data_IF_982719435767
#
_entry.id   IF_982719435767
#
_cell.length_a   1.000
_cell.length_b   1.000
_cell.length_c   1.000
_cell.angle_alpha   90.00
_cell.angle_beta   90.00
_cell.angle_gamma   90.00
#
_symmetry.space_group_name_H-M   'P 1'
#
loop_
_entity.id
_entity.type
_entity.pdbx_description
1 polymer ?
#
# COMPACT_ATOMS: atom_id res chain seq x y z
N UNK A 1 -5.61 -1.91 15.79
CA UNK A 1 -4.81 -2.64 13.62
C UNK A 1 -4.02 -3.74 13.81
N UNK A 2 -4.68 -4.21 13.01
CA UNK A 2 -3.52 -5.12 12.49
C UNK A 2 -2.89 -4.49 11.37
N UNK A 3 -1.57 -4.74 11.36
CA UNK A 3 -0.55 -4.20 9.97
C UNK A 3 0.56 -5.45 9.81
N UNK A 4 1.26 -5.22 8.50
CA UNK A 4 1.65 -6.65 8.25
C UNK A 4 2.84 -6.44 7.67
N UNK A 5 3.92 -7.82 7.55
CA UNK A 5 5.35 -7.93 7.59
C UNK A 5 5.48 -9.22 6.49
N UNK A 6 6.03 -9.21 5.57
CA UNK A 6 6.93 -10.28 4.96
C UNK A 6 7.67 -9.47 3.43
N UNK A 7 8.89 -10.32 3.27
CA UNK A 7 9.75 -9.84 2.48
C UNK A 7 9.79 -9.04 1.12
N UNK A 8 10.36 -7.79 1.05
CA UNK A 8 11.36 -7.24 -0.10
C UNK A 8 10.45 -6.32 -1.22
N UNK A 9 9.17 -7.01 -1.63
CA UNK A 9 7.97 -6.56 -2.59
C UNK A 9 7.19 -5.76 -1.67
N UNK A 10 7.46 -5.77 -0.42
CA UNK A 10 6.11 -5.38 0.30
C UNK A 10 6.43 -4.32 1.87
N UNK A 11 7.76 -3.74 1.67
CA UNK A 11 8.56 -2.94 2.06
C UNK A 11 7.92 -1.79 2.32
N UNK A 12 7.48 -1.06 1.17
CA UNK A 12 6.42 -0.14 0.90
C UNK A 12 4.94 -0.12 1.67
N UNK A 13 4.45 -1.47 1.53
CA UNK A 13 3.21 -1.57 2.05
C UNK A 13 3.26 -1.85 2.97
N UNK A 14 4.07 -2.41 3.64
CA UNK A 14 4.16 -2.58 5.26
C UNK A 14 4.43 -1.45 6.16
N UNK A 15 5.18 -0.51 5.47
CA UNK A 15 5.24 1.45 5.62
C UNK A 15 3.84 2.08 6.29
N UNK A 16 3.45 1.68 4.49
CA UNK A 16 2.12 2.78 4.50
C UNK A 16 1.03 2.12 5.52
N UNK A 17 0.86 1.22 5.48
CA UNK A 17 0.34 0.30 6.68
C UNK A 17 0.90 0.15 8.23
N UNK A 18 1.98 0.55 8.40
CA UNK A 18 2.30 0.90 9.94
C UNK A 18 2.46 2.32 9.92
N UNK A 19 2.64 3.73 8.74
CA UNK A 19 2.13 4.91 9.06
C UNK A 19 0.50 5.21 9.38
N UNK A 20 -0.05 4.62 8.56
CA UNK A 20 -1.45 4.72 8.63
C UNK A 20 -2.09 4.29 10.10
N UNK A 21 -1.53 2.80 10.75
CA UNK A 21 -1.60 2.75 11.73
C UNK A 21 -1.67 3.59 13.21
N UNK A 22 0.00 4.20 13.16
CA UNK A 22 0.45 5.05 13.60
C UNK A 22 -0.57 6.69 13.64
N UNK A 23 -0.81 7.18 12.86
CA UNK A 23 -1.59 7.86 12.48
C UNK A 23 -3.50 7.82 12.94
N UNK A 24 -4.09 7.14 13.20
CA UNK A 24 -5.22 6.97 12.92
C UNK A 24 -5.47 6.12 14.56
N UNK A 25 -4.70 5.20 14.53
CA UNK A 25 -5.14 4.22 16.13
C UNK A 25 -4.17 4.31 17.05
N UNK A 26 -4.90 4.44 18.45
CA UNK A 26 -3.94 4.27 19.18
C UNK A 26 -3.29 2.70 19.47
N UNK A 27 -3.26 1.89 19.30
CA UNK A 27 -3.19 0.61 19.35
C UNK A 27 -3.20 -0.13 17.87
N UNK A 28 -1.59 -1.00 17.87
CA UNK A 28 -1.46 -1.98 16.58
C UNK A 28 -0.66 -3.06 16.90
N UNK A 29 -0.63 -3.82 15.90
CA UNK A 29 0.05 -5.31 15.44
C UNK A 29 0.32 -5.52 14.16
N UNK A 30 1.36 -6.13 14.57
CA UNK A 30 1.52 -6.95 12.68
C UNK A 30 1.52 -8.06 12.91
N UNK A 31 0.45 -9.00 12.19
CA UNK A 31 0.26 -10.24 12.06
C UNK A 31 1.19 -10.49 10.75
N UNK A 32 2.54 -11.51 11.82
CA UNK A 32 3.68 -11.85 10.97
C UNK A 32 2.85 -13.30 10.89
N UNK A 33 3.53 -14.21 9.13
CA UNK A 33 3.19 -15.31 8.84
C UNK A 33 4.26 -16.73 9.71
N UNK A 34 5.46 -16.04 10.41
CA UNK A 34 6.16 -17.02 11.47
C UNK A 34 5.94 -16.72 13.12
N UNK A 35 5.89 -15.91 13.23
CA UNK A 35 5.89 -14.94 14.51
C UNK A 35 4.13 -15.00 15.57
N UNK A 36 3.55 -14.42 14.46
CA UNK A 36 2.08 -13.58 14.49
C UNK A 36 1.68 -12.79 14.78
N UNK A 37 0.89 -12.57 16.10
CA UNK A 37 0.70 -10.76 16.72
C UNK A 37 1.84 -10.51 17.36
N UNK A 38 2.39 -9.22 16.77
CA UNK A 38 4.01 -8.94 17.10
C UNK A 38 3.00 -6.90 17.64
N UNK A 39 3.68 -6.81 18.46
CA UNK A 39 3.82 -5.12 19.22
C UNK A 39 5.08 -4.47 18.09
N UNK A 40 4.71 -3.12 17.75
CA UNK A 40 5.67 -2.45 16.96
C UNK A 40 7.13 -2.60 18.07
N UNK A 41 7.54 -2.90 19.36
CA UNK A 41 8.26 -2.92 20.13
C UNK A 41 8.91 -4.21 20.15
N UNK A 42 8.44 -5.78 19.42
CA UNK A 42 9.11 -6.64 19.52
C UNK A 42 10.19 -6.98 18.50
N UNK A 43 10.70 -7.23 18.95
CA UNK A 43 12.27 -7.78 18.72
C UNK A 43 11.84 -9.24 17.64
N UNK A 44 12.64 -8.94 16.50
CA UNK A 44 12.64 -10.26 15.55
C UNK A 44 14.03 -10.50 15.53
N UNK A 45 14.84 -11.86 15.98
CA UNK A 45 15.95 -12.17 16.35
C UNK A 45 16.64 -12.20 15.00
N UNK A 46 16.09 -12.88 13.61
CA UNK A 46 16.73 -12.93 12.25
C UNK A 46 15.51 -12.41 11.48
N UNK A 47 16.19 -12.53 10.33
CA UNK A 47 15.30 -12.21 9.11
C UNK A 47 14.54 -13.82 9.33
N UNK A 48 13.34 -13.83 8.15
CA UNK A 48 12.40 -14.61 7.60
C UNK A 48 11.85 -14.34 6.36
N UNK A 49 11.66 -15.67 5.47
CA UNK A 49 10.75 -15.56 4.34
C UNK A 49 9.32 -16.37 4.93
N UNK A 50 8.76 -16.43 5.83
CA UNK A 50 7.40 -16.93 5.99
C UNK A 50 6.43 -15.80 5.54
N UNK A 51 5.05 -16.96 4.63
CA UNK A 51 4.33 -16.05 4.03
C UNK A 51 2.76 -17.08 4.03
N UNK A 52 1.30 -16.16 4.51
CA UNK A 52 0.70 -17.10 4.34
C UNK A 52 -0.19 -17.69 3.02
N UNK A 53 0.31 -16.89 1.39
CA UNK A 53 -0.26 -16.86 0.32
C UNK A 53 0.64 -18.54 0.57
N UNK A 54 1.74 -19.07 0.69
CA UNK A 54 2.40 -20.13 0.35
C UNK A 54 3.23 -20.89 1.78
N UNK A 55 2.41 -21.59 2.88
CA UNK A 55 2.43 -21.69 3.64
C UNK A 55 3.45 -22.81 3.90
N UNK A 56 4.24 -22.66 5.21
CA UNK A 56 5.58 -23.73 5.19
C UNK A 56 5.24 -24.15 6.61
N UNK A 57 5.71 -25.18 6.94
CA UNK A 57 6.23 -25.87 7.83
C UNK A 57 6.26 -24.88 9.31
N UNK A 58 7.12 -23.35 9.21
CA UNK A 58 7.28 -22.76 10.09
C UNK A 58 5.94 -21.60 10.29
N UNK A 59 4.56 -21.48 9.72
CA UNK A 59 4.03 -21.26 9.24
C UNK A 59 3.04 -21.20 10.78
N UNK A 60 2.85 -19.93 11.49
CA UNK A 60 1.70 -20.04 12.81
C UNK A 60 0.62 -20.77 12.78
N UNK A 61 0.49 -21.58 13.01
CA UNK A 61 -1.43 -22.12 13.61
C UNK A 61 -2.36 -21.14 13.90
N UNK A 62 -3.30 -21.34 13.87
CA UNK A 62 -4.64 -20.51 13.74
C UNK A 62 -4.77 -20.74 15.42
N UNK A 63 -4.39 -22.10 15.79
CA UNK A 63 -5.18 -21.96 17.62
C UNK A 63 -3.75 -21.16 18.43
N UNK A 64 -2.28 -21.41 17.54
CA UNK A 64 -1.24 -20.19 18.74
C UNK A 64 -1.80 -18.77 18.09
N UNK A 65 -2.58 -18.55 16.94
CA UNK A 65 -2.72 -16.96 17.04
C UNK A 65 -3.88 -16.35 17.95
N UNK A 66 -4.91 -17.49 18.18
CA UNK A 66 -5.68 -17.63 19.27
C UNK A 66 -5.07 -16.92 20.58
N UNK A 67 -4.34 -17.74 21.10
CA UNK A 67 -3.43 -17.97 22.42
C UNK A 67 -2.82 -16.98 22.51
N UNK A 68 -2.55 -16.12 21.53
CA UNK A 68 -1.33 -14.72 21.34
C UNK A 68 -2.45 -13.58 21.17
N UNK A 69 -3.66 -14.10 20.90
CA UNK A 69 -4.66 -12.71 20.51
C UNK A 69 -5.14 -12.58 22.15
N UNK A 70 -5.08 -13.57 23.11
CA UNK A 70 -5.85 -13.92 24.32
C UNK A 70 -4.75 -13.22 25.36
N UNK A 71 -3.35 -13.38 25.26
CA UNK A 71 -2.03 -13.67 26.29
C UNK A 71 -1.65 -11.92 25.77
N UNK A 72 -1.67 -11.70 24.65
CA UNK A 72 -1.46 -10.11 24.47
C UNK A 72 -2.76 -9.09 24.62
N UNK A 73 -3.51 -9.80 24.82
CA UNK A 73 -4.87 -8.57 24.81
C UNK A 73 -5.71 -7.98 23.34
N UNK A 74 -5.04 -8.31 22.34
CA UNK A 74 -6.04 -7.86 21.22
C UNK A 74 -7.58 -8.48 21.11
N UNK A 75 -7.32 -9.57 21.59
CA UNK A 75 -9.11 -10.24 21.71
C UNK A 75 -9.63 -9.46 22.57
N UNK A 76 -9.36 -8.82 23.09
CA UNK A 76 -10.39 -7.68 24.34
C UNK A 76 -11.15 -6.07 23.36
N UNK A 77 -9.97 -6.09 22.19
CA UNK A 77 -11.07 -5.13 21.27
C UNK A 77 -12.16 -5.26 20.49
N UNK A 78 -13.15 -4.69 20.59
CA UNK A 78 -14.36 -4.96 20.16
C UNK A 78 -14.36 -4.45 18.54
N UNK A 79 -13.59 -3.65 17.78
CA UNK A 79 -13.35 -3.08 16.45
C UNK A 79 -12.00 -3.74 16.05
N UNK A 80 -12.09 -4.20 15.23
CA UNK A 80 -10.22 -4.65 14.97
C UNK A 80 -10.35 -4.32 13.15
N UNK A 81 -9.50 -3.20 12.85
CA UNK A 81 -9.54 -3.11 11.34
C UNK A 81 -7.86 -3.66 10.76
N UNK A 82 -8.27 -4.50 9.98
CA UNK A 82 -7.28 -5.56 9.33
C UNK A 82 -7.17 -4.67 8.24
N UNK A 83 -5.60 -4.54 7.88
CA UNK A 83 -4.60 -3.76 6.70
C UNK A 83 -4.08 -4.91 5.39
N UNK A 84 -4.91 -5.54 5.05
CA UNK A 84 -4.17 -6.65 4.29
C UNK A 84 -5.03 -7.20 3.50
N UNK A 85 -3.93 -7.94 2.45
CA UNK A 85 -4.84 -8.89 1.30
C UNK A 85 -5.75 -10.06 1.86
N UNK A 86 -6.18 -11.11 1.01
CA UNK A 86 -7.49 -11.72 1.26
C UNK A 86 -6.58 -13.20 2.28
N UNK A 87 -5.64 -13.02 2.01
CA UNK A 87 -5.20 -14.52 3.46
C UNK A 87 -4.80 -13.99 4.48
N UNK A 88 -4.58 -12.66 4.33
CA UNK A 88 -4.08 -12.12 6.18
C UNK A 88 -5.87 -11.77 6.47
N UNK A 89 -6.57 -11.60 5.94
CA UNK A 89 -7.85 -11.27 6.57
C UNK A 89 -8.84 -12.54 6.90
N UNK A 90 -8.51 -13.38 5.76
CA UNK A 90 -9.46 -14.90 6.62
C UNK A 90 -8.65 -15.16 7.92
N UNK A 91 -6.91 -15.16 8.09
CA UNK A 91 -6.39 -15.30 8.78
C UNK A 91 -7.19 -14.40 10.07
N UNK A 92 -7.02 -12.94 9.88
CA UNK A 92 -7.78 -12.41 11.08
C UNK A 92 -9.44 -12.96 11.60
N UNK A 93 -10.00 -13.33 10.55
CA UNK A 93 -11.85 -13.69 10.63
C UNK A 93 -11.60 -15.58 11.39
N UNK A 94 -10.63 -16.36 11.16
CA UNK A 94 -10.59 -17.38 12.12
C UNK A 94 -9.80 -17.33 13.46
N UNK A 95 -9.45 -15.97 13.60
CA UNK A 95 -8.57 -15.83 15.45
C UNK A 95 -9.95 -14.57 15.72
N UNK A 96 -10.82 -14.02 15.36
CA UNK A 96 -11.59 -13.17 15.90
C UNK A 96 -13.17 -13.78 15.71
N UNK A 97 -13.53 -14.60 16.60
CA UNK A 97 -14.85 -14.88 16.45
C UNK A 97 -15.72 -14.94 17.27
N UNK A 98 -15.03 -13.92 18.72
CA UNK A 98 -15.67 -14.09 19.78
C UNK A 98 -16.85 -12.35 19.75
N UNK A 99 -17.25 -11.99 18.75
CA UNK A 99 -18.62 -10.58 18.87
C UNK A 99 -17.32 -9.47 18.70
N UNK A 100 -16.32 -9.55 17.83
CA UNK A 100 -15.26 -8.19 17.19
C UNK A 100 -16.10 -8.16 16.08
N UNK A 101 -15.95 -7.05 15.83
CA UNK A 101 -16.35 -6.33 14.37
C UNK A 101 -15.17 -5.98 13.99
N UNK A 102 -15.11 -7.04 12.90
CA UNK A 102 -13.64 -6.85 11.71
C UNK A 102 -14.56 -6.16 10.67
N UNK A 103 -13.26 -4.83 10.16
CA UNK A 103 -13.02 -4.14 9.10
C UNK A 103 -12.00 -4.34 8.49
N UNK A 104 -12.39 -4.20 6.73
CA UNK A 104 -11.76 -4.65 5.97
C UNK A 104 -11.34 -3.75 4.77
N UNK A 105 -10.75 -2.46 5.50
CA UNK A 105 -10.59 -0.99 4.50
C UNK A 105 -10.35 -1.42 2.86
N UNK A 106 -9.34 -2.34 2.61
CA UNK A 106 -8.41 -2.63 2.03
C UNK A 106 -9.07 -3.60 0.89
N UNK A 107 -10.73 -3.80 1.17
CA UNK A 107 -11.15 -5.40 0.48
C UNK A 107 -10.91 -5.51 -0.81
N UNK A 108 -11.84 -4.24 -1.42
CA UNK A 108 -12.04 -3.70 -2.45
C UNK A 108 -10.87 -3.75 -3.61
N UNK A 109 -9.86 -3.46 -2.96
CA UNK A 109 -8.37 -3.28 -3.76
C UNK A 109 -8.30 -4.60 -4.56
N UNK A 110 -7.51 -4.37 -6.04
CA UNK A 110 -7.14 -5.88 -6.98
C UNK A 110 -5.69 -6.40 -6.88
N UNK A 111 -5.27 -4.99 -5.91
CA UNK A 111 -3.84 -5.16 -5.93
C UNK A 111 -2.94 -4.08 -4.76
N UNK A 112 -1.55 -4.74 -4.68
CA UNK A 112 -1.01 -3.71 -3.84
C UNK A 112 -0.81 -2.67 -3.98
N UNK A 113 -0.47 -1.96 -5.37
CA UNK A 113 -0.71 -0.58 -5.68
C UNK A 113 -1.70 0.15 -5.89
N UNK A 114 -3.22 -0.58 -5.71
CA UNK A 114 -4.38 -0.22 -5.26
C UNK A 114 -4.63 0.38 -3.96
N UNK A 115 -4.14 -0.44 -2.68
CA UNK A 115 -3.99 -0.77 -1.66
C UNK A 115 -3.24 0.51 -1.20
N UNK A 116 -1.78 0.34 -1.55
CA UNK A 116 -1.04 1.52 -0.99
C UNK A 116 -1.58 3.31 -1.71
N UNK A 117 -2.51 3.48 -2.43
CA UNK A 117 -2.75 4.26 -2.97
C UNK A 117 -3.96 5.03 -2.01
N UNK A 118 -5.13 4.08 -1.30
CA UNK A 118 -5.87 4.27 -0.78
C UNK A 118 -5.45 4.53 0.45
N UNK A 119 -3.86 3.95 0.91
CA UNK A 119 -3.78 4.46 2.62
C UNK A 119 -3.31 5.80 2.24
N UNK A 120 -2.29 5.86 1.03
CA UNK A 120 -1.67 7.33 1.30
C UNK A 120 -2.71 8.60 0.98
N UNK A 121 -3.77 8.10 -0.09
CA UNK A 121 -4.96 9.03 0.21
C UNK A 121 -5.49 9.37 1.56
N UNK A 122 -5.88 8.60 2.59
CA UNK A 122 -6.10 8.51 3.48
C UNK A 122 -5.36 9.38 4.33
N UNK A 123 -3.87 8.89 4.44
CA UNK A 123 -2.78 9.89 5.01
C UNK A 123 -2.93 11.36 4.60
N UNK A 124 -3.13 12.01 3.69
CA UNK A 124 -2.88 12.93 3.07
C UNK A 124 -4.31 14.08 3.76
N UNK A 125 -5.45 13.10 3.12
CA UNK A 125 -6.66 13.64 4.03
C UNK A 125 -6.73 13.55 5.47
N UNK A 126 -6.01 13.40 6.32
CA UNK A 126 -6.32 13.05 7.47
C UNK A 126 -7.39 12.30 7.58
N UNK A 127 -8.05 11.43 7.18
CA UNK A 127 -9.68 10.79 7.00
C UNK A 127 -9.31 9.29 7.30
N UNK A 128 -9.86 8.10 8.29
CA UNK A 128 -10.26 7.45 7.98
C UNK A 128 -10.64 6.55 6.67
N UNK A 129 -9.81 5.16 6.14
CA UNK A 129 -10.43 5.03 5.35
C UNK A 129 -11.54 3.79 5.70
N UNK A 130 -13.16 4.17 5.71
CA UNK A 130 -14.51 3.25 5.58
C UNK A 130 -14.24 1.61 4.96
N UNK A 131 -13.84 0.51 6.03
CA UNK A 131 -14.18 -0.42 5.07
C UNK A 131 -15.74 -1.14 5.57
N UNK A 132 -15.85 -2.83 4.40
CA UNK A 132 -17.16 -2.91 4.49
C UNK A 132 -17.21 -3.70 5.60
N UNK A 133 -18.46 -3.44 6.85
CA UNK A 133 -18.61 -4.63 8.13
C UNK A 133 -19.01 -5.24 7.79
N UNK A 134 -18.69 -6.73 8.02
CA UNK A 134 -19.65 -8.13 8.12
C UNK A 134 -20.37 -8.01 9.14
N UNK A 135 -21.34 -6.98 9.38
CA UNK A 135 -22.11 -7.48 10.36
C UNK A 135 -23.67 -7.17 9.26
N UNK A 136 -24.99 -7.99 9.45
CA UNK A 136 -26.07 -8.58 8.61
C UNK A 136 -27.12 -7.12 8.55
N UNK A 137 -27.82 -6.91 7.86
CA UNK A 137 -28.27 -5.61 7.28
C UNK A 137 -29.42 -5.54 8.76
N UNK A 138 -29.15 -4.34 9.00
CA UNK A 138 -30.33 -3.24 9.24
C UNK A 138 -29.77 -2.38 10.21
N UNK A 139 -30.57 -0.94 9.07
CA UNK A 139 -31.15 0.22 9.74
C UNK A 139 -30.49 1.32 9.33
N UNK A 140 -30.20 2.12 8.15
CA UNK A 140 -29.98 3.28 8.15
C UNK A 140 -30.39 4.49 9.27
N UNK A 141 -29.33 5.48 9.51
CA UNK A 141 -30.09 7.04 10.12
C UNK A 141 -29.38 7.48 9.84
N UNK A 142 -29.73 8.49 9.35
CA UNK A 142 -29.16 9.91 7.77
C UNK A 142 -28.50 11.17 8.91
N UNK A 143 -27.80 11.89 8.44
CA UNK A 143 -28.11 13.48 8.24
C UNK A 143 -26.77 13.77 9.39
N UNK A 144 -25.37 15.08 8.53
CA UNK A 144 -25.31 16.21 7.69
C UNK A 144 -25.46 17.30 8.71
N UNK A 145 -24.75 18.15 8.68
CA UNK A 145 -23.56 18.93 7.83
C UNK A 145 -22.65 20.14 8.43
N UNK A 146 -21.98 20.41 7.93
CA UNK A 146 -21.06 21.85 7.98
C UNK A 146 -20.54 22.41 6.61
N UNK A 147 -20.73 22.86 6.03
CA UNK A 147 -20.22 23.77 4.93
C UNK A 147 -18.77 24.54 4.59
N UNK A 148 -18.05 24.47 3.49
CA UNK A 148 -17.55 25.33 3.10
C UNK A 148 -16.41 25.91 3.39
N UNK A 149 -15.35 25.83 3.01
CA UNK A 149 -14.81 26.97 2.03
C UNK A 149 -14.24 26.15 0.85
N UNK A 150 -14.38 26.71 -0.07
CA UNK A 150 -14.07 26.51 -1.41
C UNK A 150 -12.78 26.82 -1.69
N UNK A 151 -11.42 26.13 -2.08
CA UNK A 151 -10.15 26.29 -3.21
C UNK A 151 -10.32 25.54 -4.36
N UNK A 152 -10.44 25.53 -5.60
CA UNK A 152 -10.00 24.59 -6.65
C UNK A 152 -9.30 24.67 -7.04
N UNK A 153 -8.83 23.45 -7.29
CA UNK A 153 -8.06 22.77 -8.20
C UNK A 153 -6.29 22.32 -7.88
N UNK A 154 -5.96 21.23 -7.87
CA UNK A 154 -5.34 20.47 -9.44
C UNK A 154 -5.57 19.06 -8.40
N UNK A 155 -6.26 18.24 -8.62
CA UNK A 155 -6.31 16.99 -8.38
C UNK A 155 -7.43 15.58 -9.15
N UNK A 156 -7.39 16.19 -10.21
CA UNK A 156 -7.45 15.17 -11.42
C UNK A 156 -6.61 14.52 -12.17
N UNK A 157 -5.51 14.58 -12.02
CA UNK A 157 -4.45 13.98 -12.47
C UNK A 157 -3.34 12.48 -12.13
N UNK A 158 -3.72 12.44 -11.22
CA UNK A 158 -3.22 11.44 -9.81
C UNK A 158 -3.96 10.09 -10.14
N UNK A 159 -5.50 10.14 -10.82
CA UNK A 159 -6.30 8.86 -10.88
C UNK A 159 -5.71 8.70 -12.22
N UNK A 160 -5.38 8.67 -13.18
CA UNK A 160 -4.50 8.11 -14.25
C UNK A 160 -3.17 7.36 -14.82
N UNK A 161 -2.49 7.55 -13.58
CA UNK A 161 -1.33 6.84 -14.05
C UNK A 161 -1.23 5.27 -13.58
N UNK A 162 -2.24 5.09 -12.55
CA UNK A 162 -2.52 3.36 -12.32
C UNK A 162 -1.24 3.00 -11.05
N UNK A 163 -1.27 2.08 -11.28
CA UNK A 163 0.01 1.32 -10.81
C UNK A 163 1.85 2.10 -10.46
N UNK A 164 1.70 3.27 -11.37
CA UNK A 164 3.16 3.82 -11.87
C UNK A 164 2.93 5.01 -10.98
N UNK A 165 2.03 5.30 -9.95
CA UNK A 165 1.78 6.33 -8.90
C UNK A 165 3.16 6.84 -8.09
N UNK A 166 3.70 5.39 -7.52
CA UNK A 166 5.18 5.65 -7.11
C UNK A 166 6.53 6.18 -8.11
N UNK A 167 6.23 6.09 -8.98
CA UNK A 167 6.91 7.12 -9.87
C UNK A 167 6.59 8.14 -10.06
N UNK A 168 5.21 8.63 -10.32
CA UNK A 168 4.78 9.96 -10.66
C UNK A 168 5.19 10.97 -9.12
N UNK A 169 4.77 10.82 -8.21
CA UNK A 169 4.94 11.13 -7.28
C UNK A 169 6.67 11.13 -6.51
N UNK A 170 7.73 10.64 -6.75
CA UNK A 170 8.62 10.11 -6.86
C UNK A 170 9.30 11.47 -8.17
N UNK A 171 9.00 11.51 -8.95
CA UNK A 171 9.71 12.42 -10.26
C UNK A 171 8.88 13.80 -9.55
N UNK A 172 7.74 14.00 -9.26
CA UNK A 172 6.79 15.05 -8.97
C UNK A 172 8.13 16.28 -7.81
N UNK A 173 8.38 15.11 -7.05
CA UNK A 173 9.57 15.57 -5.41
C UNK A 173 11.04 15.84 -5.93
N UNK A 174 11.36 15.34 -7.51
CA UNK A 174 12.70 15.37 -7.75
C UNK A 174 13.11 16.66 -7.60
N UNK A 175 13.87 17.54 -7.47
CA UNK A 175 14.71 19.12 -7.82
C UNK A 175 15.76 18.59 -8.99
N UNK A 176 16.01 19.74 -10.08
CA UNK A 176 17.17 20.19 -10.63
C UNK A 176 16.20 19.94 -12.33
N UNK A 177 17.24 19.89 -13.22
CA UNK A 177 16.48 19.66 -14.55
C UNK A 177 16.29 18.61 -15.19
N UNK A 178 17.88 17.41 -14.61
CA UNK A 178 17.34 16.10 -15.13
C UNK A 178 18.15 15.19 -13.89
N UNK A 179 16.94 13.91 -14.23
CA UNK A 179 17.25 12.76 -13.15
C UNK A 179 17.63 11.75 -14.12
N UNK A 180 18.63 11.24 -13.33
CA UNK A 180 19.20 9.51 -14.41
C UNK A 180 18.94 8.54 -13.02
N UNK A 181 18.00 7.46 -13.88
CA UNK A 181 17.67 6.04 -12.83
C UNK A 181 17.74 5.04 -13.26
N UNK A 182 18.38 4.14 -12.68
CA UNK A 182 18.66 2.85 -13.30
C UNK A 182 17.62 2.27 -13.12
N UNK A 183 17.10 0.50 -14.06
CA UNK A 183 16.03 -0.20 -13.91
C UNK A 183 15.30 -0.85 -12.37
N UNK A 184 17.21 -0.91 -11.76
CA UNK A 184 16.67 -1.11 -10.13
C UNK A 184 16.00 -0.45 -9.07
N UNK A 185 16.87 0.86 -9.57
CA UNK A 185 16.23 2.54 -8.84
C UNK A 185 14.54 2.50 -9.25
N UNK A 186 14.28 2.31 -10.11
CA UNK A 186 12.82 2.76 -10.93
C UNK A 186 12.22 1.55 -10.63
N UNK A 187 12.66 0.01 -10.17
CA UNK A 187 11.94 -0.90 -9.59
C UNK A 187 11.70 -0.93 -8.30
N UNK A 188 12.72 -0.10 -7.04
CA UNK A 188 12.81 -0.16 -6.00
C UNK A 188 11.71 0.82 -5.75
N UNK A 189 11.76 2.07 -6.67
CA UNK A 189 10.37 3.17 -6.27
C UNK A 189 9.35 2.63 -6.73
N UNK A 190 9.00 2.06 -7.23
CA UNK A 190 7.81 1.62 -8.10
C UNK A 190 7.32 0.61 -6.74
N UNK A 191 8.00 -0.39 -6.23
CA UNK A 191 7.80 -1.41 -5.45
C UNK A 191 7.50 -2.77 -5.93
N UNK A 192 8.15 -3.08 -7.93
CA UNK A 192 7.77 -4.00 -8.61
C UNK A 192 8.65 -4.19 -9.89
N UNK A 193 9.09 -5.16 -10.10
CA UNK A 193 9.82 -5.40 -11.08
C UNK A 193 9.09 -5.29 -12.41
N UNK A 194 9.82 -4.42 -13.08
CA UNK A 194 8.89 -3.40 -14.78
C UNK A 194 9.32 -5.31 -15.22
N UNK A 195 7.91 -5.05 -15.92
CA UNK A 195 7.77 -6.25 -17.00
C UNK A 195 9.09 -6.13 -18.54
N UNK A 196 9.66 -7.56 -18.59
CA UNK A 196 10.44 -7.62 -19.48
C UNK A 196 10.41 -7.19 -20.79
N UNK A 197 9.31 -6.58 -21.21
CA UNK A 197 9.38 -5.73 -22.15
C UNK A 197 9.65 -3.79 -21.93
N UNK A 198 10.03 -3.78 -20.78
CA UNK A 198 10.51 -2.56 -20.55
C UNK A 198 12.19 -2.36 -20.78
N UNK A 199 12.57 -3.77 -20.43
CA UNK A 199 14.19 -4.00 -20.79
C UNK A 199 14.49 -4.64 -22.24
N UNK A 200 13.47 -5.20 -23.25
CA UNK A 200 13.56 -5.36 -24.30
C UNK A 200 13.21 -4.75 -25.23
N UNK A 201 12.29 -3.73 -25.16
CA UNK A 201 11.66 -2.70 -26.04
C UNK A 201 11.84 -1.50 -25.55
N UNK A 202 12.50 -0.53 -26.66
CA UNK A 202 12.59 1.09 -26.16
C UNK A 202 11.20 2.05 -26.23
N UNK A 203 10.21 1.19 -27.55
CA UNK A 203 9.07 2.07 -27.72
C UNK A 203 7.97 2.12 -25.95
N UNK A 204 8.81 1.36 -24.85
CA UNK A 204 8.20 1.12 -23.87
C UNK A 204 7.79 2.02 -23.47
N UNK A 205 9.05 2.80 -23.09
CA UNK A 205 9.66 4.37 -22.42
C UNK A 205 9.34 5.09 -23.45
N UNK A 206 8.36 5.57 -24.18
CA UNK A 206 7.61 6.06 -24.95
C UNK A 206 7.79 7.55 -24.37
N UNK A 207 7.48 8.70 -24.58
CA UNK A 207 6.26 9.96 -24.09
C UNK A 207 5.43 10.14 -25.05
N UNK A 208 4.21 9.30 -24.45
CA UNK A 208 2.74 9.24 -24.36
C UNK A 208 1.67 9.28 -23.80
N UNK A 209 1.10 9.86 -23.72
CA UNK A 209 -0.52 9.77 -23.11
C UNK A 209 -1.50 8.56 -23.30
N UNK A 210 -0.90 7.72 -23.58
CA UNK A 210 -1.75 6.61 -24.05
C UNK A 210 -1.63 5.50 -22.74
N UNK A 211 -0.27 5.38 -22.51
CA UNK A 211 -0.08 4.18 -21.58
C UNK A 211 0.29 4.50 -19.78
N UNK A 212 -0.12 4.37 -18.73
CA UNK A 212 -0.44 4.23 -17.60
C UNK A 212 0.86 4.48 -17.52
N UNK A 213 2.25 3.63 -17.70
CA UNK A 213 3.61 4.04 -16.98
C UNK A 213 4.28 5.36 -17.57
N UNK A 214 3.32 5.69 -18.48
CA UNK A 214 4.19 6.86 -19.80
C UNK A 214 3.44 8.58 -19.02
N UNK A 215 2.31 8.24 -18.88
CA UNK A 215 1.47 9.10 -17.44
C UNK A 215 2.03 9.46 -16.43
N UNK A 216 2.84 8.40 -15.38
CA UNK A 216 3.65 8.67 -14.82
C UNK A 216 4.56 9.69 -14.20
N UNK A 217 4.94 9.96 -15.57
CA UNK A 217 6.46 10.69 -15.68
C UNK A 217 5.93 12.39 -16.19
N UNK A 218 5.33 12.15 -17.04
CA UNK A 218 4.63 13.00 -18.34
C UNK A 218 3.82 14.01 -17.22
N UNK A 219 2.84 13.36 -16.40
CA UNK A 219 2.11 13.73 -15.52
C UNK A 219 3.08 14.82 -14.51
N UNK A 220 3.78 14.23 -14.10
CA UNK A 220 4.88 14.98 -13.02
C UNK A 220 5.25 15.63 -13.52
N UNK A 221 5.42 16.04 -14.81
CA UNK A 221 6.16 17.12 -15.64
C UNK A 221 8.11 16.66 -16.18
N UNK A 222 7.78 15.70 -15.90
CA UNK A 222 9.24 15.09 -16.73
C UNK A 222 9.04 13.74 -17.78
N UNK A 223 9.70 14.00 -19.02
CA UNK A 223 9.78 13.35 -20.08
C UNK A 223 11.11 11.98 -20.10
N UNK A 224 10.88 11.21 -20.62
CA UNK A 224 12.23 10.43 -20.49
C UNK A 224 13.15 11.16 -22.16
N UNK A 225 14.33 11.48 -22.06
CA UNK A 225 15.10 12.00 -23.06
C UNK A 225 16.16 11.04 -23.25
N UNK A 226 16.58 10.07 -22.49
CA UNK A 226 17.42 9.44 -23.56
C UNK A 226 17.00 7.59 -22.43
N UNK A 227 17.30 6.45 -23.37
CA UNK A 227 16.97 5.07 -22.51
C UNK A 227 18.02 4.07 -23.02
N UNK A 228 18.81 3.85 -22.42
CA UNK A 228 19.94 3.01 -22.42
C UNK A 228 19.12 1.53 -21.94
N UNK A 229 18.72 0.40 -22.46
CA UNK A 229 18.06 -0.59 -22.20
C UNK A 229 18.93 -1.57 -21.20
N UNK A 230 17.96 -2.39 -20.05
CA UNK A 230 18.78 -2.82 -19.61
C UNK A 230 19.49 -2.26 -18.37
N UNK A 231 19.62 -1.04 -18.48
CA UNK A 231 20.93 0.07 -17.21
C UNK A 231 20.17 1.26 -17.13
N UNK A 232 19.75 2.39 -17.66
CA UNK A 232 19.88 3.33 -16.73
C UNK A 232 18.71 4.09 -18.15
N UNK A 233 17.57 5.13 -17.22
CA UNK A 233 16.78 5.93 -18.28
C UNK A 233 16.96 7.36 -17.63
N UNK A 234 17.16 8.35 -18.47
CA UNK A 234 17.30 9.63 -18.48
C UNK A 234 15.94 10.42 -18.39
N UNK A 235 15.58 11.12 -17.71
CA UNK A 235 14.06 12.24 -17.44
C UNK A 235 14.72 13.19 -17.25
N UNK A 236 14.28 14.45 -18.30
CA UNK A 236 14.24 15.98 -18.02
C UNK A 236 13.01 16.64 -17.46
N UNK A 237 13.11 17.29 -17.45
CA UNK A 237 11.78 18.39 -16.57
C UNK A 237 11.47 18.80 -18.53
N UNK A 238 10.08 18.62 -18.44
CA UNK A 238 9.45 19.47 -19.70
C UNK A 238 9.39 21.37 -19.83
N UNK A 239 10.60 21.79 -20.21
CA UNK A 239 10.54 22.97 -20.37
C UNK A 239 9.06 23.26 -20.90
N UNK A 240 8.60 24.15 -20.09
CA UNK A 240 7.25 25.55 -20.64
C UNK A 240 8.14 26.65 -21.37
N UNK A 241 7.78 26.09 -23.46
CA UNK A 241 8.38 27.19 -24.44
C UNK A 241 7.42 28.32 -24.10
#
# INVERSE_FOLDING_TARGET
MITFESIFHLLCFAVACQKYAQTFFDHWVILSAKYGFLFPEDIIPEDYNVSFIKPSNETIHIDQLKEQAESKGVSAYKEITVLGGKHYTERAKAVFTQGQELLFPLSDCTGIGYMLQKLTRALEKQDTITGESLESPSKVITQHPLKKHEVQSKNGTENNVGKYISLHQSLLHTEGEQVVMTIGQIETVLGFALPPSANKYRPWWANTLTNSQAKSWLLAGWEVDSVTLGVEIVFRKISEV
#
